data_IF_030398776500
#
_entry.id   IF_030398776500
#
_cell.length_a   1.000
_cell.length_b   1.000
_cell.length_c   1.000
_cell.angle_alpha   90.00
_cell.angle_beta   90.00
_cell.angle_gamma   90.00
#
_symmetry.space_group_name_H-M   'P 1'
#
loop_
_entity.id
_entity.type
_entity.pdbx_description
1 polymer ?
2 non-polymer ?
3 non-polymer ?
4 water ?
#
# COMPACT_ATOMS: atom_id res chain seq x y z
N UNK A 2 1.01 -5.35 19.16
CA UNK A 2 1.23 -6.15 17.92
C UNK A 2 0.41 -5.88 16.64
N UNK A 3 1.06 -5.17 15.72
CA UNK A 3 0.43 -4.71 14.50
C UNK A 3 0.65 -5.69 13.37
N UNK A 4 -0.33 -5.74 12.47
CA UNK A 4 -0.16 -6.45 11.22
C UNK A 4 -0.01 -5.44 10.09
N UNK A 5 1.14 -5.47 9.42
CA UNK A 5 1.46 -4.54 8.35
C UNK A 5 1.51 -5.33 7.05
N UNK A 6 0.80 -4.85 6.03
CA UNK A 6 0.83 -5.53 4.75
C UNK A 6 1.28 -4.56 3.68
N UNK A 7 2.32 -4.93 2.94
CA UNK A 7 2.68 -4.17 1.75
C UNK A 7 2.04 -4.82 0.53
N UNK A 8 1.54 -3.98 -0.38
CA UNK A 8 1.01 -4.42 -1.67
C UNK A 8 1.74 -3.67 -2.76
N UNK A 9 2.50 -4.39 -3.57
CA UNK A 9 3.22 -3.77 -4.67
C UNK A 9 2.67 -4.24 -6.03
N UNK A 10 2.53 -3.31 -6.96
CA UNK A 10 1.79 -3.57 -8.18
C UNK A 10 2.52 -3.37 -9.49
N UNK A 11 3.84 -3.55 -9.50
CA UNK A 11 4.56 -3.51 -10.77
C UNK A 11 4.33 -4.80 -11.53
N UNK A 12 4.19 -4.71 -12.85
CA UNK A 12 4.05 -5.93 -13.64
C UNK A 12 5.42 -6.43 -14.11
N UNK A 13 6.50 -5.80 -13.65
CA UNK A 13 7.84 -6.24 -14.05
C UNK A 13 8.51 -7.07 -12.97
N UNK A 14 9.35 -8.01 -13.39
CA UNK A 14 10.11 -8.78 -12.44
C UNK A 14 11.31 -7.96 -12.00
N UNK A 15 11.77 -8.20 -10.78
CA UNK A 15 12.87 -7.43 -10.20
C UNK A 15 12.55 -5.93 -10.17
N UNK A 16 11.34 -5.58 -9.75
CA UNK A 16 10.93 -4.20 -9.81
C UNK A 16 11.52 -3.35 -8.69
N UNK A 17 11.90 -2.13 -9.04
CA UNK A 17 12.32 -1.14 -8.06
C UNK A 17 11.19 -0.86 -7.08
N UNK A 18 9.96 -0.83 -7.59
CA UNK A 18 8.77 -0.61 -6.76
C UNK A 18 8.70 -1.61 -5.61
N UNK A 19 8.88 -2.89 -5.92
CA UNK A 19 8.86 -3.95 -4.91
C UNK A 19 9.96 -3.77 -3.86
N UNK A 20 11.15 -3.40 -4.32
CA UNK A 20 12.27 -3.11 -3.43
C UNK A 20 11.99 -1.92 -2.52
N UNK A 21 11.28 -0.92 -3.04
CA UNK A 21 10.94 0.24 -2.21
C UNK A 21 9.93 -0.18 -1.14
N UNK A 22 8.94 -0.97 -1.54
CA UNK A 22 7.91 -1.42 -0.62
C UNK A 22 8.52 -2.30 0.46
N UNK A 23 9.43 -3.17 0.05
CA UNK A 23 10.08 -4.07 0.99
C UNK A 23 10.91 -3.26 2.00
N UNK A 24 11.68 -2.30 1.50
CA UNK A 24 12.45 -1.39 2.35
C UNK A 24 11.54 -0.77 3.41
N UNK A 25 10.40 -0.26 2.97
CA UNK A 25 9.48 0.43 3.85
C UNK A 25 8.94 -0.55 4.87
N UNK A 26 8.64 -1.76 4.43
CA UNK A 26 8.05 -2.75 5.30
C UNK A 26 9.05 -3.11 6.40
N UNK A 27 10.31 -3.31 6.01
CA UNK A 27 11.37 -3.61 6.96
C UNK A 27 11.61 -2.45 7.95
N UNK A 28 11.50 -1.23 7.46
CA UNK A 28 11.81 -0.06 8.25
C UNK A 28 10.78 0.01 9.37
N UNK A 29 9.52 -0.24 9.03
CA UNK A 29 8.44 -0.21 10.01
C UNK A 29 8.60 -1.30 11.06
N UNK A 30 8.83 -2.54 10.61
CA UNK A 30 8.95 -3.68 11.52
C UNK A 30 10.13 -3.53 12.48
N UNK A 31 11.20 -2.87 12.04
CA UNK A 31 12.38 -2.66 12.89
C UNK A 31 12.12 -1.67 14.02
N UNK A 32 11.01 -0.95 13.96
CA UNK A 32 10.79 0.18 14.86
C UNK A 32 9.45 0.11 15.57
N UNK A 33 8.75 -1.00 15.40
CA UNK A 33 7.46 -1.16 16.06
C UNK A 33 7.24 -2.63 16.35
N UNK A 34 6.29 -2.92 17.23
CA UNK A 34 5.92 -4.29 17.52
C UNK A 34 4.98 -4.78 16.42
N UNK A 35 5.58 -5.22 15.31
CA UNK A 35 4.82 -5.55 14.11
C UNK A 35 5.26 -6.87 13.45
N UNK A 36 4.32 -7.54 12.80
CA UNK A 36 4.66 -8.55 11.81
C UNK A 36 4.13 -8.10 10.46
N UNK A 37 4.72 -8.61 9.39
CA UNK A 37 4.35 -8.14 8.07
C UNK A 37 4.28 -9.18 6.98
N UNK A 38 3.61 -8.83 5.90
CA UNK A 38 3.74 -9.58 4.68
C UNK A 38 3.68 -8.65 3.49
N UNK A 39 4.14 -9.14 2.35
CA UNK A 39 4.27 -8.35 1.15
C UNK A 39 3.57 -9.08 0.00
N UNK A 40 2.41 -8.59 -0.40
CA UNK A 40 1.68 -9.14 -1.54
C UNK A 40 2.22 -8.54 -2.83
N UNK A 41 2.84 -9.38 -3.65
CA UNK A 41 3.29 -8.95 -4.97
C UNK A 41 2.19 -9.35 -5.92
N UNK A 42 1.43 -8.37 -6.43
CA UNK A 42 0.23 -8.67 -7.20
C UNK A 42 0.57 -9.52 -8.43
N UNK A 43 1.75 -9.27 -8.99
CA UNK A 43 2.26 -10.06 -10.11
C UNK A 43 2.34 -11.58 -9.80
N UNK A 44 2.40 -11.96 -8.54
CA UNK A 44 2.53 -13.37 -8.20
C UNK A 44 1.18 -14.02 -7.94
N UNK A 45 0.11 -13.23 -8.02
CA UNK A 45 -1.23 -13.79 -7.88
C UNK A 45 -1.69 -14.41 -9.22
N UNK A 46 -2.63 -15.35 -9.15
CA UNK A 46 -3.12 -16.06 -10.34
C UNK A 46 -3.91 -15.06 -11.18
N UNK A 47 -3.43 -14.77 -12.41
CA UNK A 47 -4.00 -13.68 -13.22
C UNK A 47 -5.49 -13.85 -13.47
N UNK A 48 -5.90 -15.05 -13.86
CA UNK A 48 -7.30 -15.31 -14.13
C UNK A 48 -8.16 -15.11 -12.90
N UNK A 49 -7.73 -15.68 -11.77
CA UNK A 49 -8.52 -15.58 -10.56
C UNK A 49 -8.57 -14.12 -10.10
N UNK A 50 -7.46 -13.40 -10.26
CA UNK A 50 -7.39 -12.00 -9.86
C UNK A 50 -8.40 -11.16 -10.65
N UNK A 51 -8.32 -11.22 -11.98
CA UNK A 51 -9.20 -10.44 -12.84
C UNK A 51 -10.69 -10.75 -12.65
N UNK A 52 -11.00 -11.98 -12.25
CA UNK A 52 -12.39 -12.39 -12.10
C UNK A 52 -12.87 -12.36 -10.65
N UNK A 53 -11.96 -12.01 -9.74
CA UNK A 53 -12.31 -11.92 -8.33
C UNK A 53 -12.67 -13.27 -7.74
N UNK A 54 -12.02 -14.31 -8.26
CA UNK A 54 -12.31 -15.70 -7.88
C UNK A 54 -11.61 -16.09 -6.58
N UNK A 55 -12.35 -16.03 -5.48
CA UNK A 55 -11.79 -16.29 -4.16
C UNK A 55 -11.76 -17.77 -3.79
N UNK A 56 -12.07 -18.62 -4.77
CA UNK A 56 -11.91 -20.07 -4.61
C UNK A 56 -10.43 -20.37 -4.82
N UNK A 57 -9.72 -19.43 -5.43
CA UNK A 57 -8.27 -19.48 -5.46
C UNK A 57 -7.75 -19.12 -4.06
N UNK A 58 -7.12 -20.09 -3.41
CA UNK A 58 -6.68 -19.95 -2.03
C UNK A 58 -5.72 -18.77 -1.82
N UNK A 59 -4.72 -18.67 -2.67
CA UNK A 59 -3.69 -17.65 -2.53
C UNK A 59 -4.26 -16.22 -2.70
N UNK A 60 -5.25 -16.07 -3.58
CA UNK A 60 -5.95 -14.80 -3.75
C UNK A 60 -6.80 -14.47 -2.53
N UNK A 61 -7.57 -15.45 -2.05
CA UNK A 61 -8.36 -15.25 -0.84
C UNK A 61 -7.47 -14.92 0.37
N UNK A 62 -6.30 -15.54 0.45
CA UNK A 62 -5.38 -15.24 1.54
C UNK A 62 -4.86 -13.81 1.48
N UNK A 63 -4.53 -13.35 0.28
CA UNK A 63 -4.12 -11.96 0.05
C UNK A 63 -5.23 -10.95 0.41
N UNK A 64 -6.46 -11.24 0.02
CA UNK A 64 -7.59 -10.41 0.40
C UNK A 64 -7.82 -10.40 1.92
N UNK A 65 -7.83 -11.58 2.54
CA UNK A 65 -7.98 -11.66 3.99
C UNK A 65 -6.88 -10.90 4.74
N UNK A 66 -5.63 -11.05 4.30
CA UNK A 66 -4.52 -10.38 4.95
C UNK A 66 -4.67 -8.86 4.86
N UNK A 67 -5.18 -8.38 3.73
CA UNK A 67 -5.39 -6.95 3.54
C UNK A 67 -6.46 -6.43 4.48
N UNK A 68 -7.59 -7.13 4.52
CA UNK A 68 -8.68 -6.76 5.42
C UNK A 68 -8.31 -6.86 6.89
N UNK A 69 -7.30 -7.66 7.22
CA UNK A 69 -6.92 -7.83 8.62
C UNK A 69 -5.77 -6.92 9.07
N UNK A 70 -5.16 -6.20 8.13
CA UNK A 70 -4.02 -5.34 8.44
C UNK A 70 -4.38 -4.10 9.27
N UNK A 71 -3.45 -3.66 10.10
CA UNK A 71 -3.62 -2.37 10.78
C UNK A 71 -3.08 -1.25 9.90
N UNK A 72 -2.08 -1.57 9.09
CA UNK A 72 -1.48 -0.60 8.18
C UNK A 72 -1.19 -1.22 6.82
N UNK A 73 -1.44 -0.48 5.74
CA UNK A 73 -1.05 -0.94 4.41
C UNK A 73 -0.01 -0.06 3.77
N UNK A 74 0.97 -0.68 3.14
CA UNK A 74 1.93 0.04 2.31
C UNK A 74 1.58 -0.26 0.87
N UNK A 75 1.22 0.78 0.13
CA UNK A 75 0.64 0.60 -1.19
C UNK A 75 1.56 1.22 -2.23
N UNK A 76 2.22 0.36 -3.02
CA UNK A 76 3.30 0.78 -3.90
C UNK A 76 3.06 0.44 -5.37
N UNK A 77 3.34 1.39 -6.25
CA UNK A 77 3.11 1.19 -7.67
C UNK A 77 4.11 1.98 -8.49
N UNK A 78 4.53 1.42 -9.64
CA UNK A 78 5.17 2.31 -10.60
C UNK A 78 4.08 3.19 -11.22
N UNK A 79 4.46 4.33 -11.77
CA UNK A 79 3.50 5.18 -12.45
C UNK A 79 3.44 4.81 -13.93
N UNK A 80 2.28 4.33 -14.37
CA UNK A 80 2.05 3.98 -15.77
C UNK A 80 0.91 4.85 -16.28
N UNK A 81 1.10 5.45 -17.45
CA UNK A 81 0.09 6.31 -18.08
C UNK A 81 -0.48 7.29 -17.06
N UNK A 82 0.40 7.96 -16.32
CA UNK A 82 0.01 9.02 -15.40
C UNK A 82 -0.82 8.59 -14.19
N UNK A 83 -0.76 7.31 -13.80
CA UNK A 83 -1.49 6.84 -12.63
C UNK A 83 -0.90 5.53 -12.11
N UNK A 84 -1.58 4.89 -11.15
CA UNK A 84 -1.18 3.59 -10.64
C UNK A 84 -1.41 2.56 -11.75
N UNK A 85 -0.79 1.39 -11.63
CA UNK A 85 -0.92 0.34 -12.65
C UNK A 85 -2.31 -0.31 -12.65
N UNK A 86 -2.71 -0.85 -13.79
CA UNK A 86 -3.90 -1.69 -13.85
C UNK A 86 -3.81 -2.88 -12.90
N UNK A 87 -2.62 -3.48 -12.83
CA UNK A 87 -2.36 -4.61 -11.94
C UNK A 87 -2.68 -4.29 -10.48
N UNK A 88 -2.23 -3.13 -9.99
CA UNK A 88 -2.52 -2.75 -8.61
C UNK A 88 -4.01 -2.57 -8.41
N UNK A 89 -4.61 -1.78 -9.30
CA UNK A 89 -6.03 -1.47 -9.22
C UNK A 89 -6.90 -2.73 -9.30
N UNK A 90 -6.51 -3.68 -10.15
CA UNK A 90 -7.23 -4.96 -10.24
C UNK A 90 -7.33 -5.63 -8.87
N UNK A 91 -6.25 -5.57 -8.08
CA UNK A 91 -6.31 -6.11 -6.73
C UNK A 91 -7.21 -5.28 -5.83
N UNK A 92 -7.00 -3.97 -5.82
CA UNK A 92 -7.87 -3.09 -5.03
C UNK A 92 -9.34 -3.31 -5.39
N UNK A 93 -9.62 -3.55 -6.67
CA UNK A 93 -11.00 -3.75 -7.13
C UNK A 93 -11.76 -4.90 -6.47
N UNK A 94 -11.08 -5.99 -6.14
CA UNK A 94 -11.79 -7.12 -5.54
C UNK A 94 -12.00 -7.05 -4.03
N UNK A 95 -11.31 -6.12 -3.36
CA UNK A 95 -11.53 -5.93 -1.92
C UNK A 95 -12.96 -5.46 -1.64
N UNK A 96 -13.48 -5.78 -0.45
CA UNK A 96 -14.80 -5.31 -0.02
C UNK A 96 -14.94 -3.79 -0.15
N UNK A 97 -16.17 -3.31 -0.25
CA UNK A 97 -16.45 -1.90 -0.53
C UNK A 97 -15.70 -0.96 0.40
N UNK A 98 -15.76 -1.24 1.70
CA UNK A 98 -15.09 -0.40 2.69
C UNK A 98 -13.96 -1.16 3.39
N UNK A 99 -13.18 -1.88 2.58
CA UNK A 99 -12.11 -2.75 3.07
C UNK A 99 -11.09 -2.05 3.97
N UNK A 100 -10.94 -0.74 3.81
CA UNK A 100 -9.84 -0.03 4.45
C UNK A 100 -10.24 0.70 5.75
N UNK A 101 -11.48 0.50 6.18
CA UNK A 101 -11.95 1.06 7.45
C UNK A 101 -11.01 0.74 8.61
N UNK A 102 -10.69 1.75 9.41
CA UNK A 102 -9.81 1.56 10.54
C UNK A 102 -8.32 1.56 10.22
N UNK A 103 -7.95 1.46 8.94
CA UNK A 103 -6.54 1.25 8.58
C UNK A 103 -5.75 2.51 8.24
N UNK A 104 -4.47 2.50 8.61
CA UNK A 104 -3.54 3.52 8.14
C UNK A 104 -2.97 3.07 6.79
N UNK A 105 -2.51 4.02 5.99
CA UNK A 105 -1.94 3.70 4.68
C UNK A 105 -0.79 4.62 4.25
N UNK A 106 0.18 4.05 3.53
CA UNK A 106 1.33 4.79 3.01
C UNK A 106 1.48 4.56 1.51
N UNK A 107 1.22 5.60 0.71
CA UNK A 107 1.35 5.50 -0.74
C UNK A 107 2.79 5.75 -1.21
N UNK A 108 3.31 4.80 -1.99
CA UNK A 108 4.66 4.88 -2.52
C UNK A 108 4.60 4.67 -4.01
N UNK A 109 5.44 5.38 -4.74
CA UNK A 109 5.56 5.15 -6.17
C UNK A 109 6.96 5.42 -6.68
N UNK A 110 7.27 4.88 -7.86
CA UNK A 110 8.48 5.22 -8.58
C UNK A 110 8.11 5.49 -10.03
N UNK A 111 8.98 6.17 -10.75
CA UNK A 111 8.73 6.45 -12.15
C UNK A 111 10.00 6.95 -12.80
N UNK A 112 9.97 7.07 -14.12
CA UNK A 112 11.12 7.55 -14.87
C UNK A 112 11.38 9.03 -14.70
N UNK A 113 10.31 9.81 -14.57
CA UNK A 113 10.42 11.27 -14.46
C UNK A 113 9.75 11.87 -13.21
N UNK A 114 10.38 12.91 -12.64
CA UNK A 114 9.76 13.65 -11.54
C UNK A 114 8.40 14.25 -11.93
N UNK A 115 8.08 14.28 -13.22
CA UNK A 115 6.80 14.81 -13.67
C UNK A 115 5.62 14.01 -13.12
N UNK A 116 5.90 12.77 -12.71
CA UNK A 116 4.88 11.82 -12.26
C UNK A 116 4.54 11.94 -10.78
N UNK A 117 5.17 12.87 -10.07
CA UNK A 117 5.01 12.96 -8.61
C UNK A 117 3.54 13.01 -8.16
N UNK A 118 2.72 13.79 -8.85
CA UNK A 118 1.34 14.03 -8.40
C UNK A 118 0.35 12.90 -8.67
N UNK A 119 0.77 11.87 -9.40
CA UNK A 119 -0.13 10.75 -9.68
C UNK A 119 -0.62 10.08 -8.40
N UNK A 120 0.21 10.05 -7.37
CA UNK A 120 -0.21 9.46 -6.09
C UNK A 120 -1.38 10.21 -5.42
N UNK A 121 -1.20 11.51 -5.24
CA UNK A 121 -2.19 12.33 -4.55
C UNK A 121 -3.46 12.57 -5.39
N UNK A 122 -3.32 12.72 -6.70
CA UNK A 122 -4.49 12.91 -7.57
C UNK A 122 -5.16 11.60 -8.01
N UNK A 123 -4.37 10.53 -8.12
CA UNK A 123 -4.85 9.27 -8.65
C UNK A 123 -5.13 8.22 -7.59
N UNK A 124 -4.10 7.81 -6.86
CA UNK A 124 -4.24 6.74 -5.88
C UNK A 124 -5.03 7.13 -4.62
N UNK A 125 -4.75 8.32 -4.11
CA UNK A 125 -5.34 8.77 -2.85
C UNK A 125 -6.89 8.76 -2.85
N UNK A 126 -7.53 9.32 -3.89
CA UNK A 126 -8.99 9.20 -3.92
C UNK A 126 -9.48 7.74 -3.94
N UNK A 127 -8.73 6.83 -4.55
CA UNK A 127 -9.14 5.42 -4.56
C UNK A 127 -9.09 4.81 -3.16
N UNK A 128 -8.04 5.12 -2.40
CA UNK A 128 -7.96 4.62 -1.03
C UNK A 128 -9.12 5.13 -0.17
N UNK A 129 -9.53 6.37 -0.42
CA UNK A 129 -10.60 7.00 0.34
C UNK A 129 -12.00 6.51 -0.01
N UNK A 130 -12.17 5.96 -1.21
CA UNK A 130 -13.43 5.29 -1.55
C UNK A 130 -13.67 4.07 -0.66
N UNK A 131 -12.60 3.52 -0.10
CA UNK A 131 -12.70 2.29 0.68
C UNK A 131 -12.73 2.50 2.20
N UNK A 132 -13.02 3.73 2.63
CA UNK A 132 -13.21 4.03 4.04
C UNK A 132 -11.94 4.09 4.88
N UNK A 133 -10.81 4.32 4.22
CA UNK A 133 -9.50 4.28 4.88
C UNK A 133 -9.47 5.27 6.06
N UNK A 134 -8.77 4.90 7.13
CA UNK A 134 -8.76 5.73 8.33
C UNK A 134 -7.79 6.90 8.19
N UNK A 135 -6.58 6.62 7.73
CA UNK A 135 -5.53 7.63 7.72
C UNK A 135 -4.49 7.32 6.66
N UNK A 136 -4.49 8.10 5.58
CA UNK A 136 -3.43 8.03 4.59
C UNK A 136 -2.44 9.15 4.83
N UNK A 137 -1.19 8.80 5.12
CA UNK A 137 -0.16 9.81 5.35
C UNK A 137 0.38 10.33 4.03
N UNK A 138 1.44 11.13 4.08
CA UNK A 138 1.98 11.72 2.87
C UNK A 138 2.41 10.67 1.85
N UNK A 139 2.31 11.03 0.58
CA UNK A 139 2.82 10.21 -0.51
C UNK A 139 4.33 10.31 -0.58
N UNK A 140 4.99 9.24 -0.99
CA UNK A 140 6.38 9.40 -1.38
C UNK A 140 6.61 8.86 -2.79
N UNK A 141 7.29 9.64 -3.63
CA UNK A 141 7.60 9.21 -4.98
C UNK A 141 9.10 9.27 -5.18
N UNK A 142 9.67 8.26 -5.82
CA UNK A 142 11.07 8.31 -6.21
C UNK A 142 11.36 8.08 -7.70
N UNK A 143 12.25 8.89 -8.26
CA UNK A 143 12.74 8.67 -9.62
C UNK A 143 13.54 7.36 -9.69
N UNK A 144 13.15 6.45 -10.57
CA UNK A 144 13.66 5.07 -10.57
C UNK A 144 15.19 4.93 -10.58
N UNK A 145 15.86 5.71 -11.43
CA UNK A 145 17.32 5.78 -11.40
C UNK A 145 17.81 6.66 -10.25
N UNK A 146 17.53 6.20 -9.03
CA UNK A 146 18.00 6.84 -7.80
C UNK A 146 18.02 5.80 -6.69
N UNK A 147 17.09 4.85 -6.76
CA UNK A 147 17.05 3.77 -5.77
C UNK A 147 18.27 2.88 -5.91
N UNK A 148 19.07 2.82 -4.85
CA UNK A 148 20.29 2.03 -4.86
C UNK A 148 20.59 1.52 -3.45
N UNK A 154 19.79 2.59 2.53
CA UNK A 154 19.60 2.96 1.13
C UNK A 154 20.71 3.86 0.58
N UNK A 155 21.31 3.43 -0.52
CA UNK A 155 22.31 4.23 -1.21
C UNK A 155 21.65 5.30 -2.08
N UNK A 156 20.89 6.19 -1.44
CA UNK A 156 20.21 7.25 -2.16
C UNK A 156 20.60 8.62 -1.61
N UNK A 157 20.36 9.66 -2.40
CA UNK A 157 20.58 11.04 -1.99
C UNK A 157 19.98 11.33 -0.60
N UNK A 158 20.72 12.11 0.20
CA UNK A 158 20.39 12.32 1.61
C UNK A 158 19.04 12.98 1.85
N UNK A 159 18.68 13.92 0.99
CA UNK A 159 17.40 14.62 1.11
C UNK A 159 16.24 13.69 0.75
N UNK A 160 16.45 12.88 -0.28
CA UNK A 160 15.46 11.90 -0.72
C UNK A 160 15.24 10.86 0.37
N UNK A 161 16.35 10.40 0.95
CA UNK A 161 16.32 9.42 2.03
C UNK A 161 15.57 9.93 3.25
N UNK A 162 15.78 11.20 3.58
CA UNK A 162 15.07 11.81 4.70
C UNK A 162 13.57 11.80 4.46
N UNK A 163 13.15 12.27 3.29
CA UNK A 163 11.73 12.33 2.95
C UNK A 163 11.06 10.96 3.03
N UNK A 164 11.72 9.96 2.46
CA UNK A 164 11.20 8.60 2.47
C UNK A 164 11.06 8.09 3.90
N UNK A 165 12.15 8.16 4.65
CA UNK A 165 12.15 7.75 6.05
C UNK A 165 11.12 8.51 6.90
N UNK A 166 10.96 9.80 6.64
CA UNK A 166 9.94 10.56 7.37
C UNK A 166 8.54 10.07 7.07
N UNK A 167 8.28 9.74 5.80
CA UNK A 167 6.99 9.20 5.41
C UNK A 167 6.69 7.87 6.13
N UNK A 168 7.68 6.98 6.14
CA UNK A 168 7.55 5.69 6.79
C UNK A 168 7.39 5.86 8.31
N UNK A 169 8.22 6.71 8.91
CA UNK A 169 8.07 7.08 10.32
C UNK A 169 6.64 7.52 10.64
N UNK A 170 6.12 8.45 9.85
CA UNK A 170 4.76 8.93 10.08
C UNK A 170 3.75 7.79 9.95
N UNK A 171 3.92 6.95 8.93
CA UNK A 171 3.05 5.78 8.74
C UNK A 171 3.04 4.92 10.01
N UNK A 172 4.23 4.66 10.55
CA UNK A 172 4.35 3.83 11.76
C UNK A 172 3.67 4.48 12.95
N UNK A 173 3.88 5.78 13.10
CA UNK A 173 3.27 6.55 14.19
C UNK A 173 1.75 6.61 14.08
N UNK A 174 1.23 6.54 12.86
CA UNK A 174 -0.21 6.62 12.67
C UNK A 174 -0.94 5.31 13.01
N UNK A 175 -0.18 4.21 13.12
CA UNK A 175 -0.75 2.89 13.42
C UNK A 175 -1.53 2.90 14.73
N UNK A 176 -2.65 2.20 14.77
CA UNK A 176 -3.47 2.21 15.98
C UNK A 176 -3.62 0.85 16.65
N UNK A 177 -3.32 0.80 17.94
CA UNK A 177 -3.60 -0.38 18.75
C UNK A 177 -5.11 -0.49 19.03
N UNK A 178 -5.64 0.55 19.68
CA UNK A 178 -7.04 0.66 20.09
C UNK A 178 -8.09 0.01 19.19
N UNK A 179 -8.91 -0.87 19.77
CA UNK A 179 -10.09 -1.36 19.04
C UNK A 179 -11.12 -0.27 18.76
N UNK A 180 -11.06 0.85 19.48
CA UNK A 180 -12.00 1.95 19.28
C UNK A 180 -11.88 2.60 17.90
N UNK A 181 -10.72 2.45 17.27
CA UNK A 181 -10.46 3.07 15.98
C UNK A 181 -10.75 2.14 14.79
N UNK A 182 -11.14 0.89 15.05
CA UNK A 182 -11.19 -0.12 13.99
C UNK A 182 -12.17 0.17 12.86
N UNK A 183 -13.14 1.06 13.11
CA UNK A 183 -14.14 1.40 12.09
C UNK A 183 -14.00 2.84 11.57
N UNK A 184 -13.11 3.61 12.18
CA UNK A 184 -12.94 5.02 11.81
C UNK A 184 -12.54 5.16 10.34
N UNK A 185 -13.17 6.12 9.65
CA UNK A 185 -13.00 6.27 8.21
C UNK A 185 -14.19 5.72 7.44
N UNK A 186 -14.89 4.76 8.02
CA UNK A 186 -16.13 4.24 7.44
C UNK A 186 -17.26 5.27 7.65
N UNK A 187 -18.02 5.60 6.58
CA UNK A 187 -19.11 6.58 6.68
C UNK A 187 -20.23 6.16 7.64
N UNK A 188 -20.37 4.86 7.88
CA UNK A 188 -21.40 4.31 8.74
C UNK A 188 -20.86 3.13 9.56
N UNK A 189 -20.08 3.42 10.62
CA UNK A 189 -19.32 2.42 11.39
C UNK A 189 -20.13 1.22 11.89
N UNK A 190 -21.39 1.44 12.25
CA UNK A 190 -22.21 0.35 12.77
C UNK A 190 -22.60 -0.66 11.68
N UNK A 191 -22.44 -0.28 10.41
CA UNK A 191 -22.67 -1.21 9.30
C UNK A 191 -21.40 -1.98 8.92
N UNK A 192 -20.65 -2.35 9.96
CA UNK A 192 -19.37 -3.06 9.85
C UNK A 192 -18.25 -2.15 9.33
N UNK A 193 -17.40 -2.67 8.46
CA UNK A 193 -16.19 -1.96 8.08
C UNK A 193 -15.54 -2.60 6.85
X LIG B 1 9.37 -1.08 -11.71
X LIG B 1 8.55 -2.19 -12.34
X LIG B 1 10.84 -1.44 -11.68
X LIG B 1 9.12 0.15 -12.54
X LIG B 1 8.96 -0.88 -10.29
X LIG C 1 14.59 15.99 8.72
X LIG C 1 15.80 15.31 9.18
X LIG C 1 14.07 15.27 7.56
X LIG C 1 13.61 15.99 9.80
X LIG C 1 14.90 17.36 8.31
X LIG D 1 -1.72 -20.03 -7.93
X LIG D 1 -0.77 -21.07 -7.60
X LIG D 1 -1.85 -19.96 -9.38
X LIG D 1 -1.22 -18.75 -7.43
X LIG D 1 -3.03 -20.33 -7.35
X LIG E 1 9.85 7.44 17.46
X LIG E 1 8.96 6.36 17.90
X LIG E 1 11.24 7.06 17.68
X LIG E 1 9.55 8.65 18.23
X LIG E 1 9.65 7.71 16.03
#
# INVERSE_FOLDING_TARGET
>A
XTYSIVAISGSPSRNSTTAKLAEYALAHVLARSDSQGRHIHVIDLDPKALLRGDLSNAKLKEAVDATCNADGLIVATPIYKASYTGLLKAFLDILPQFALAGKAALPLATGGSPAHVLALDYGLRPVLHSMGVRHVVQSFFMVQSQFSVVDGKLAVEDDVASQLNNAIDHFRLSLSSEPSTRHLGHPRPSLDATRAA
>B hetero
1 PO4 P O1 O2 O3 O4
>C hetero
1 SO4 S O1 O2 O3 O4
>D hetero
1 SO4 S O1 O2 O3 O4
>E hetero
1 SO4 S O1 O2 O3 O4
#
